data_IF_541613394176
#
_entry.id   IF_541613394176
#
_cell.length_a   1.000
_cell.length_b   1.000
_cell.length_c   1.000
_cell.angle_alpha   90.00
_cell.angle_beta   90.00
_cell.angle_gamma   90.00
#
_symmetry.space_group_name_H-M   'P 1'
#
loop_
_entity.id
_entity.type
_entity.pdbx_description
1 polymer ?
#
# COMPACT_ATOMS: atom_id res chain seq x y z
N UNK A 1 -3.11 -8.73 36.17
CA UNK A 1 -3.45 -10.01 35.10
C UNK A 1 -3.57 -9.40 34.01
N UNK A 2 -3.15 -9.87 32.54
CA UNK A 2 -3.51 -9.31 31.64
C UNK A 2 -4.72 -10.84 30.87
N UNK A 3 -6.08 -10.75 31.33
CA UNK A 3 -6.97 -11.64 30.78
C UNK A 3 -6.63 -11.87 29.39
N UNK A 4 -6.65 -10.96 28.61
CA UNK A 4 -6.68 -10.64 26.95
C UNK A 4 -5.40 -11.49 26.15
N UNK A 5 -4.07 -11.98 26.96
CA UNK A 5 -2.99 -12.53 27.13
C UNK A 5 -3.50 -13.99 27.43
N UNK A 6 -4.05 -14.24 28.26
CA UNK A 6 -4.37 -15.46 29.04
C UNK A 6 -4.79 -16.23 28.20
N UNK A 7 -4.03 -17.53 27.58
CA UNK A 7 -4.58 -18.59 26.52
C UNK A 7 -3.27 -18.06 25.03
N UNK A 8 -2.66 -17.31 25.26
CA UNK A 8 -1.66 -17.12 24.23
C UNK A 8 -0.10 -17.64 25.00
N UNK A 9 -0.48 -19.22 24.50
CA UNK A 9 0.62 -20.17 25.36
C UNK A 9 2.30 -20.29 23.58
N UNK A 10 2.86 -20.56 24.17
CA UNK A 10 3.44 -20.34 23.10
C UNK A 10 3.69 -21.57 22.44
N UNK A 11 2.89 -22.07 22.54
CA UNK A 11 2.39 -23.69 21.51
C UNK A 11 0.72 -23.01 20.57
N UNK A 12 0.27 -22.24 21.33
CA UNK A 12 -1.43 -21.42 20.51
C UNK A 12 -0.49 -20.34 19.62
N UNK A 13 0.82 -19.76 19.82
CA UNK A 13 1.64 -18.91 19.12
C UNK A 13 1.98 -19.35 18.23
N UNK A 14 2.26 -20.34 18.07
CA UNK A 14 2.86 -21.30 16.88
C UNK A 14 2.13 -21.80 16.16
N UNK A 15 1.36 -22.45 16.96
CA UNK A 15 -0.29 -23.19 15.95
C UNK A 15 -1.00 -21.86 15.03
N UNK A 16 -0.70 -20.13 15.44
CA UNK A 16 -1.38 -19.75 14.81
C UNK A 16 -0.38 -18.65 13.36
N UNK A 17 1.47 -19.39 14.20
CA UNK A 17 2.21 -19.09 12.94
C UNK A 17 1.63 -20.05 11.61
N UNK A 18 1.37 -21.22 11.70
CA UNK A 18 0.80 -22.42 10.84
C UNK A 18 0.11 -22.13 10.37
N UNK A 19 -0.76 -21.92 10.96
CA UNK A 19 -2.33 -21.44 10.51
C UNK A 19 -2.39 -20.07 9.26
N UNK A 20 -1.57 -19.14 9.99
CA UNK A 20 -1.29 -18.20 8.58
C UNK A 20 -0.46 -18.63 7.54
N UNK A 21 0.35 -19.18 8.07
CA UNK A 21 1.38 -19.85 6.49
C UNK A 21 0.81 -20.66 5.94
N UNK A 22 -0.41 -21.64 6.03
CA UNK A 22 -1.16 -22.64 5.24
C UNK A 22 -1.82 -21.48 4.92
N UNK A 23 -2.94 -20.56 5.17
CA UNK A 23 -3.80 -19.66 4.81
C UNK A 23 -2.91 -18.69 3.33
N UNK A 24 -1.55 -18.60 3.59
CA UNK A 24 -0.76 -17.82 2.78
C UNK A 24 -0.52 -18.23 1.43
N UNK A 25 -0.23 -19.44 1.81
CA UNK A 25 0.45 -20.24 1.05
C UNK A 25 -0.93 -20.97 -0.22
N UNK A 26 -1.98 -21.19 0.54
CA UNK A 26 -2.80 -21.39 -0.41
C UNK A 26 -3.91 -20.29 -1.41
N UNK A 27 -3.54 -18.72 -0.68
CA UNK A 27 -3.94 -17.77 -1.78
C UNK A 27 -2.78 -17.60 -2.55
N UNK A 28 -1.51 -17.67 -2.03
CA UNK A 28 -0.52 -17.29 -3.30
C UNK A 28 -0.83 -17.98 -4.44
N UNK A 29 -1.42 -19.23 -4.31
CA UNK A 29 -1.70 -20.22 -5.50
C UNK A 29 -2.69 -19.86 -6.22
N UNK A 30 -3.53 -18.57 -6.11
CA UNK A 30 -4.80 -18.47 -6.44
C UNK A 30 -4.38 -17.02 -7.73
N UNK A 31 -5.36 -16.68 -8.34
CA UNK A 31 -5.37 -15.46 -9.10
C UNK A 31 -5.20 -14.38 -8.68
N UNK A 32 -5.81 -14.15 -7.23
CA UNK A 32 -5.51 -12.75 -6.44
C UNK A 32 -4.32 -13.16 -5.65
N UNK A 33 -3.75 -14.00 -5.46
CA UNK A 33 -2.05 -14.55 -5.01
C UNK A 33 -1.25 -13.75 -5.68
N UNK A 34 -1.20 -14.02 -7.57
CA UNK A 34 -0.80 -13.96 -8.49
C UNK A 34 -0.61 -11.92 -8.50
N UNK A 35 -1.89 -11.83 -8.04
CA UNK A 35 -1.91 -10.02 -8.64
C UNK A 35 -2.00 -9.25 -7.14
N UNK A 36 -1.17 -9.94 -6.36
CA UNK A 36 -0.86 -9.34 -4.90
C UNK A 36 -2.26 -8.90 -4.04
N UNK A 37 -2.99 -9.26 -4.28
CA UNK A 37 -4.76 -8.89 -3.79
C UNK A 37 -5.42 -9.44 -2.61
N UNK A 38 -6.06 -9.14 -1.68
CA UNK A 38 -7.02 -9.96 -0.67
C UNK A 38 -6.01 -10.47 -0.36
N UNK A 39 -4.79 -10.58 0.15
CA UNK A 39 -4.18 -11.33 0.90
C UNK A 39 -4.70 -11.77 2.34
N UNK A 40 -5.05 -13.02 3.01
CA UNK A 40 -5.59 -13.14 4.53
C UNK A 40 -4.95 -12.12 5.52
N UNK A 41 -5.45 -11.49 6.42
CA UNK A 41 -5.27 -11.39 7.78
C UNK A 41 -4.58 -12.17 8.91
N UNK A 42 -3.31 -12.06 9.29
CA UNK A 42 -3.41 -13.16 9.97
C UNK A 42 -4.36 -13.13 11.53
N UNK A 43 -4.27 -14.05 12.19
CA UNK A 43 -4.88 -14.50 13.53
C UNK A 43 -4.04 -13.52 14.46
N UNK A 44 -5.15 -12.16 14.63
CA UNK A 44 -5.02 -11.22 15.78
C UNK A 44 -4.45 -12.52 17.27
N UNK A 45 -3.03 -11.95 17.77
CA UNK A 45 -2.46 -12.24 18.97
C UNK A 45 -1.72 -11.25 19.33
N UNK A 46 -1.25 -11.61 20.73
CA UNK A 46 -0.16 -10.65 21.19
C UNK A 46 0.98 -10.42 20.37
N UNK A 47 1.62 -9.31 20.13
CA UNK A 47 2.15 -8.92 19.17
C UNK A 47 2.15 -8.78 17.79
N UNK A 48 1.43 -9.38 17.60
CA UNK A 48 0.88 -9.10 16.15
C UNK A 48 -0.36 -8.28 15.46
N UNK A 49 0.06 -7.56 14.80
CA UNK A 49 -0.66 -6.11 14.36
C UNK A 49 -1.22 -7.26 13.01
N UNK A 50 -2.32 -6.77 12.71
CA UNK A 50 -2.95 -6.97 11.19
C UNK A 50 -2.06 -5.86 9.99
N UNK A 51 -2.72 -6.36 8.85
CA UNK A 51 -1.97 -5.72 7.60
C UNK A 51 -2.95 -4.33 7.99
N UNK A 52 -2.31 -3.39 8.37
CA UNK A 52 -2.55 -1.81 8.15
C UNK A 52 -3.48 -1.70 6.53
N UNK A 53 -5.37 -1.36 6.88
CA UNK A 53 -5.28 -1.13 5.83
C UNK A 53 -4.80 0.38 5.09
N UNK A 54 -4.39 0.16 4.22
CA UNK A 54 -4.29 1.61 3.30
C UNK A 54 -5.12 2.55 3.73
N UNK A 55 -5.13 3.47 4.60
CA UNK A 55 -6.23 4.36 4.76
C UNK A 55 -6.01 5.41 3.69
N UNK A 56 -6.97 4.80 2.48
CA UNK A 56 -6.46 6.21 1.61
C UNK A 56 -7.35 8.01 2.21
N UNK A 57 -6.57 8.83 2.06
CA UNK A 57 -6.94 9.81 2.78
C UNK A 57 -8.53 10.50 2.00
N UNK A 58 -9.31 10.52 3.04
CA UNK A 58 -10.31 10.51 2.69
C UNK A 58 -11.21 11.82 1.73
N UNK A 59 -10.38 12.46 0.61
CA UNK A 59 -10.01 13.04 -0.12
C UNK A 59 -10.87 12.62 -1.89
N UNK A 60 -11.86 13.19 -1.98
CA UNK A 60 -12.37 12.86 -3.42
C UNK A 60 -11.66 13.12 -4.25
N UNK A 61 -11.60 12.16 -5.13
CA UNK A 61 -10.59 12.40 -6.57
C UNK A 61 -11.20 13.22 -7.38
N UNK A 62 -10.25 14.11 -7.80
CA UNK A 62 -10.41 15.18 -8.25
C UNK A 62 -10.24 14.66 -9.80
N UNK A 63 -11.44 15.61 -10.96
CA UNK A 63 -10.58 15.22 -12.20
C UNK A 63 -9.36 15.49 -12.70
N UNK A 64 -8.46 15.13 -13.20
CA UNK A 64 -7.24 15.04 -14.11
C UNK A 64 -6.84 16.95 -14.43
N UNK A 65 -8.36 17.05 -15.26
CA UNK A 65 -8.31 18.68 -15.86
C UNK A 65 -8.47 19.86 -14.95
N UNK A 66 -8.91 19.43 -13.64
CA UNK A 66 -9.10 20.61 -12.51
C UNK A 66 -7.58 20.22 -11.77
N UNK A 67 -7.40 19.44 -11.50
CA UNK A 67 -5.67 19.04 -10.98
C UNK A 67 -4.57 19.79 -11.79
N UNK A 68 -5.07 19.84 -12.80
CA UNK A 68 -3.90 20.05 -14.03
C UNK A 68 -3.77 21.74 -13.89
N UNK A 69 -5.41 22.56 -13.75
CA UNK A 69 -5.41 23.59 -13.65
C UNK A 69 -4.72 23.99 -12.33
N UNK A 70 -5.21 23.62 -11.18
CA UNK A 70 -4.80 23.72 -9.99
C UNK A 70 -3.57 23.81 -9.50
N UNK A 71 -2.94 23.13 -10.31
CA UNK A 71 -1.59 22.52 -9.92
C UNK A 71 -0.56 23.35 -10.78
N UNK A 72 -0.82 24.31 -11.72
CA UNK A 72 -0.94 25.55 -12.59
C UNK A 72 0.04 25.01 -13.89
N UNK A 73 -0.08 23.44 -14.27
CA UNK A 73 0.48 22.49 -14.98
C UNK A 73 -0.56 22.36 -16.43
N UNK A 74 -0.20 23.59 -17.36
CA UNK A 74 -1.03 23.95 -18.56
C UNK A 74 0.11 22.73 -19.53
N UNK A 75 -0.87 22.82 -20.69
CA UNK A 75 -0.21 21.82 -21.51
C UNK A 75 0.72 22.79 -22.36
N UNK A 76 0.55 23.92 -22.63
CA UNK A 76 1.92 24.88 -22.68
C UNK A 76 3.13 24.98 -22.50
N UNK A 77 3.39 24.58 -20.62
CA UNK A 77 4.11 24.64 -20.18
C UNK A 77 5.20 23.81 -20.53
N UNK A 78 4.70 22.79 -21.30
CA UNK A 78 5.89 21.46 -21.64
C UNK A 78 6.60 21.91 -22.75
N UNK A 79 6.54 23.28 -23.52
CA UNK A 79 7.11 23.33 -24.85
C UNK A 79 8.00 24.65 -24.15
N UNK A 80 8.04 25.17 -23.13
CA UNK A 80 8.68 26.26 -22.66
C UNK A 80 9.58 24.99 -21.76
N UNK A 81 9.08 24.62 -21.22
CA UNK A 81 10.21 23.83 -19.89
C UNK A 81 11.34 22.80 -21.00
N UNK A 82 11.01 22.73 -22.30
CA UNK A 82 11.54 21.66 -23.09
C UNK A 82 12.90 22.67 -23.87
N UNK A 83 12.36 24.07 -24.23
CA UNK A 83 13.49 25.52 -24.14
C UNK A 83 13.84 25.62 -23.22
N UNK A 84 13.53 25.86 -22.09
CA UNK A 84 14.34 26.47 -21.13
C UNK A 84 15.32 24.89 -21.06
N UNK A 85 15.17 24.02 -20.59
CA UNK A 85 16.15 22.93 -20.37
C UNK A 85 17.02 22.67 -21.88
N UNK A 86 17.05 23.24 -22.71
CA UNK A 86 17.43 23.22 -23.73
C UNK A 86 18.71 24.35 -24.17
N UNK A 87 17.86 26.01 -23.44
CA UNK A 87 18.67 27.01 -23.03
C UNK A 87 19.55 26.59 -21.53
N UNK A 88 19.51 25.70 -20.65
CA UNK A 88 20.23 25.48 -19.74
C UNK A 88 21.26 24.70 -20.20
N UNK A 89 21.08 24.11 -20.93
CA UNK A 89 22.19 22.49 -21.56
C UNK A 89 23.05 22.78 -22.89
N UNK A 90 22.29 24.05 -23.49
CA UNK A 90 23.46 24.94 -24.55
C UNK A 90 24.47 25.21 -24.67
N UNK A 91 24.59 26.11 -23.12
CA UNK A 91 25.86 26.86 -23.01
C UNK A 91 26.19 27.80 -23.56
N UNK A 92 25.81 29.27 -22.85
CA UNK A 92 26.72 30.68 -23.10
C UNK A 92 27.47 30.14 -22.41
#
# INVERSE_FOLDING_TARGET
MHPDEAGWTLTNMLLAVIADCLRWLQWAKTKDGQKGRNAPEPIKRPGVKGNRRRVHPPGKGVARSKLRKLLGRSSGETSDRAKRLDALFSGE
#
